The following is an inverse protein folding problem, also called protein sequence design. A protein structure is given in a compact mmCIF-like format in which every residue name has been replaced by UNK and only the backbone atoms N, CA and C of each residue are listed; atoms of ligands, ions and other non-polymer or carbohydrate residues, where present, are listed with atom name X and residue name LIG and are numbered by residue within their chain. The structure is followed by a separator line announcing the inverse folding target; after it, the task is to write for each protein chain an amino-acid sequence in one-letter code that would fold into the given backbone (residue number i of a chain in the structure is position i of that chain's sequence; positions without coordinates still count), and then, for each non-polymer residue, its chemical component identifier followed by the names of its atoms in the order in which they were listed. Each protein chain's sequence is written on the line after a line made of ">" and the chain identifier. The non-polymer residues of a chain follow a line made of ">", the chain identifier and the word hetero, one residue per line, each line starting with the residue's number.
data_IF_073186513967
#
_entry.id   IF_073186513967
#
_cell.length_a   1.000
_cell.length_b   1.000
_cell.length_c   1.000
_cell.angle_alpha   90.00
_cell.angle_beta   90.00
_cell.angle_gamma   90.00
#
_symmetry.space_group_name_H-M   'P 1'
#
loop_
_entity.id
_entity.type
_entity.pdbx_description
1 polymer ?
#
# COMPACT_ATOMS: atom_id res chain seq x y z
N UNK A 1 -3.38 16.36 5.55
CA UNK A 1 -3.85 17.17 4.25
C UNK A 1 -3.12 16.25 3.53
N UNK A 2 -4.02 15.19 2.99
CA UNK A 2 -3.33 13.92 2.14
C UNK A 2 -2.77 14.72 1.00
N UNK A 3 -1.48 13.95 0.91
CA UNK A 3 -0.56 14.36 -0.38
C UNK A 3 -0.81 13.55 -1.31
N UNK A 4 -2.21 12.68 -1.78
CA UNK A 4 -3.17 12.46 -2.63
C UNK A 4 -4.35 12.44 -2.71
N UNK A 5 -5.03 12.73 -3.80
CA UNK A 5 -6.07 13.11 -4.33
C UNK A 5 -7.51 11.32 -3.88
N UNK A 6 -8.39 12.06 -3.49
CA UNK A 6 -8.77 10.70 -2.95
C UNK A 6 -9.23 9.55 -4.23
N UNK A 7 -9.36 10.16 -5.07
CA UNK A 7 -9.42 9.15 -6.66
C UNK A 7 -7.66 8.05 -6.14
N UNK A 8 -6.92 9.14 -6.30
CA UNK A 8 -5.96 7.89 -5.74
C UNK A 8 -5.85 7.18 -4.71
N UNK A 9 -6.09 8.08 -3.72
CA UNK A 9 -6.41 6.87 -2.44
C UNK A 9 -6.93 5.74 -2.25
N UNK A 10 -8.08 5.66 -3.43
CA UNK A 10 -8.89 4.57 -3.91
C UNK A 10 -8.37 3.52 -4.44
N UNK A 11 -7.60 4.12 -5.61
CA UNK A 11 -6.66 2.99 -6.19
C UNK A 11 -5.40 2.67 -5.78
N UNK A 12 -5.07 3.09 -4.72
CA UNK A 12 -3.61 2.78 -3.71
C UNK A 12 -4.31 1.53 -3.13
N UNK A 13 -5.21 1.78 -2.10
CA UNK A 13 -6.03 1.06 -1.16
C UNK A 13 -6.46 -0.40 -2.04
N UNK A 14 -6.79 -0.25 -3.37
CA UNK A 14 -6.87 -1.66 -3.95
C UNK A 14 -6.04 -2.03 -4.27
N UNK A 15 -5.09 -2.28 -4.57
CA UNK A 15 -3.20 -2.50 -4.90
C UNK A 15 -2.94 -2.88 -3.24
N UNK A 16 -3.16 -2.36 -2.55
CA UNK A 16 -2.82 -2.61 -0.97
C UNK A 16 -3.72 -3.66 -0.30
N UNK A 17 -5.02 -3.77 -0.52
CA UNK A 17 -6.29 -5.14 -0.36
C UNK A 17 -5.52 -6.54 -1.21
N UNK A 18 -5.16 -5.93 -2.23
CA UNK A 18 -4.65 -7.11 -3.41
C UNK A 18 -3.74 -7.96 -2.60
N UNK A 19 -2.43 -6.99 -2.25
CA UNK A 19 -0.95 -7.45 -1.52
C UNK A 19 -1.24 -8.17 -0.08
N UNK A 20 -1.83 -7.55 0.68
CA UNK A 20 -2.52 -7.89 1.67
C UNK A 20 -3.29 -9.52 1.86
N UNK A 21 -4.04 -9.45 1.17
CA UNK A 21 -4.18 -10.79 0.76
C UNK A 21 -3.81 -11.95 0.89
N UNK A 22 -2.64 -11.80 0.07
CA UNK A 22 -1.67 -12.86 -0.26
C UNK A 22 -0.14 -12.98 0.88
N UNK A 23 0.30 -11.74 1.67
CA UNK A 23 0.78 -11.59 2.45
C UNK A 23 0.72 -12.64 3.42
N UNK A 24 0.41 -14.06 3.86
CA UNK A 24 0.11 -15.11 4.52
C UNK A 24 1.81 -15.82 4.21
N UNK A 25 3.06 -15.22 5.00
CA UNK A 25 4.24 -15.87 4.53
C UNK A 25 5.06 -15.20 3.83
N UNK A 26 4.32 -14.34 3.19
CA UNK A 26 5.91 -13.25 2.75
C UNK A 26 6.56 -12.25 3.85
N UNK A 27 7.33 -11.79 3.10
CA UNK A 27 8.02 -10.79 4.13
C UNK A 27 8.46 -9.54 3.78
N UNK A 28 8.59 -8.29 4.76
CA UNK A 28 8.44 -7.05 4.27
C UNK A 28 9.49 -6.81 2.84
N UNK A 29 10.21 -7.07 2.38
CA UNK A 29 11.00 -6.82 1.18
C UNK A 29 10.07 -7.34 -0.13
N UNK A 30 9.46 -8.40 0.17
CA UNK A 30 8.70 -8.66 -1.19
C UNK A 30 7.58 -7.69 -0.71
N UNK A 31 6.56 -7.76 0.37
CA UNK A 31 5.61 -6.32 -0.02
C UNK A 31 5.53 -5.43 -0.49
N UNK A 32 6.94 -4.60 -0.28
CA UNK A 32 7.31 -3.48 -0.71
C UNK A 32 7.62 -3.75 -2.35
N UNK A 33 8.30 -4.50 -3.03
CA UNK A 33 7.95 -4.95 -4.32
C UNK A 33 6.50 -4.94 -4.67
N UNK A 34 5.69 -5.58 -4.36
CA UNK A 34 4.65 -6.05 -4.87
C UNK A 34 3.50 -4.69 -5.02
N UNK A 35 4.05 -3.69 -3.80
CA UNK A 35 3.42 -2.55 -3.53
C UNK A 35 3.73 -1.59 -4.53
N UNK A 36 5.63 -1.53 -4.86
CA UNK A 36 5.77 -0.91 -5.75
C UNK A 36 5.28 -1.14 -7.35
N UNK A 37 5.29 -2.05 -7.47
CA UNK A 37 4.60 -2.64 -8.73
C UNK A 37 3.07 -2.25 -9.53
N UNK A 38 2.41 -3.03 -8.13
CA UNK A 38 0.89 -2.41 -8.34
C UNK A 38 0.84 -0.82 -8.09
N UNK A 39 1.31 -0.31 -7.73
CA UNK A 39 1.61 1.20 -8.26
C UNK A 39 1.68 1.97 -9.73
N UNK A 40 2.65 1.20 -10.35
CA UNK A 40 3.46 1.32 -11.46
C UNK A 40 2.32 0.63 -12.43
N UNK A 41 1.67 -0.39 -12.27
CA UNK A 41 0.70 -1.15 -12.67
C UNK A 41 -0.48 -0.02 -13.05
N UNK A 42 -1.08 0.89 -11.95
CA UNK A 42 -2.52 1.63 -11.95
C UNK A 42 -1.46 3.38 -12.24
N UNK A 43 -0.31 3.42 -12.89
CA UNK A 43 -0.14 4.94 -13.25
C UNK A 43 -0.13 6.07 -11.59
N UNK A 44 -0.14 5.25 -10.64
CA UNK A 44 -0.07 6.32 -9.81
C UNK A 44 1.24 6.29 -8.84
N UNK A 45 2.05 7.12 -8.51
CA UNK A 45 3.41 7.48 -8.07
C UNK A 45 2.96 7.53 -6.66
N UNK A 46 3.84 6.66 -5.65
CA UNK A 46 3.59 6.90 -4.41
C UNK A 46 4.85 6.58 -4.01
N UNK A 47 5.09 7.93 -3.08
CA UNK A 47 6.25 8.26 -2.39
C UNK A 47 6.92 6.94 -1.29
N UNK A 48 8.64 6.91 -1.93
CA UNK A 48 9.35 5.42 -1.14
C UNK A 48 9.13 5.44 0.11
N UNK A 49 8.56 6.42 0.80
CA UNK A 49 8.31 6.63 2.00
C UNK A 49 6.71 5.97 2.80
N UNK A 50 6.10 6.67 1.74
CA UNK A 50 4.74 6.20 2.01
C UNK A 50 4.64 4.58 1.28
N UNK A 51 5.12 4.24 0.60
CA UNK A 51 5.27 2.54 0.51
C UNK A 51 5.70 1.90 1.20
N UNK A 52 7.25 2.29 1.99
CA UNK A 52 7.29 1.70 3.26
C UNK A 52 6.70 1.72 4.75
N UNK A 53 5.89 2.89 4.71
CA UNK A 53 4.48 2.45 6.19
C UNK A 53 3.48 2.03 5.70
N UNK A 54 3.18 1.68 4.28
CA UNK A 54 1.81 1.37 3.94
C UNK A 54 2.52 -0.39 4.27
N UNK A 55 3.60 -1.08 3.87
CA UNK A 55 4.07 -2.32 4.12
C UNK A 55 4.36 -2.66 5.40
N UNK A 56 4.79 -1.98 6.29
CA UNK A 56 4.63 -1.60 7.80
C UNK A 56 3.58 -2.14 8.25
N UNK A 57 2.21 -1.28 7.68
CA UNK A 57 0.76 -1.19 8.45
C UNK A 57 0.29 -2.98 7.49
N UNK A 58 0.58 -3.47 6.84
CA UNK A 58 0.56 -4.87 6.30
C UNK A 58 0.81 -6.11 7.23
N UNK A 59 1.82 -5.75 7.19
CA UNK A 59 2.78 -6.60 8.50
C UNK A 59 2.05 -6.47 10.10
N UNK A 60 2.35 -5.31 10.40
CA UNK A 60 1.62 -5.21 11.45
C UNK A 60 0.32 -5.48 11.84
N UNK A 61 -0.54 -5.03 10.96
CA UNK A 61 -2.54 -5.30 10.87
C UNK A 61 -3.32 -6.50 10.64
N UNK A 62 -2.84 -7.95 10.87
CA UNK A 62 -2.77 -8.61 10.01
C UNK A 62 -3.67 -8.83 8.41
N UNK A 63 -2.65 -7.38 7.53
CA UNK A 63 -3.76 -6.67 6.58
C UNK A 63 -4.49 -6.23 6.32
N UNK A 64 -5.35 -5.68 7.53
CA UNK A 64 -6.45 -4.85 7.64
C UNK A 64 -6.31 -3.21 7.61
N UNK A 65 -5.41 -2.41 6.40
CA UNK A 65 -5.14 -1.62 6.48
C UNK A 65 -5.29 0.05 5.78
N UNK A 66 -5.67 0.62 6.48
CA UNK A 66 -6.98 1.99 5.85
C UNK A 66 -5.98 2.62 5.14
N UNK A 67 -5.45 3.10 4.47
CA UNK A 67 -4.57 3.66 3.34
C UNK A 67 -5.12 5.31 3.48
N UNK A 68 -6.15 5.83 3.76
CA UNK A 68 -7.10 7.04 4.04
C UNK A 68 -6.40 7.60 5.18
N UNK A 69 -7.04 6.07 6.29
CA UNK A 69 -6.04 6.96 7.87
C UNK A 69 -4.50 6.94 8.26
N UNK A 70 -3.84 6.23 7.15
CA UNK A 70 -2.70 6.08 7.17
C UNK A 70 -1.96 7.43 6.23
N UNK A 71 -2.31 8.01 5.33
CA UNK A 71 -1.63 8.97 4.55
C UNK A 71 -2.77 9.93 4.31
N UNK A 72 -3.94 10.24 5.05
CA UNK A 72 -4.92 11.55 5.14
C UNK A 72 -4.52 12.66 5.84
#
# INVERSE_FOLDING_TARGET
>A
MSDYESEQIEAIQNVVDRVAAYQDGATEVVVVEELRKGFDEIAVEVQPDDVTKIADAIESEDGDVSVQELLG
#
